data_IF_110682124085
#
_entry.id   IF_110682124085
#
_cell.length_a   1.000
_cell.length_b   1.000
_cell.length_c   1.000
_cell.angle_alpha   90.00
_cell.angle_beta   90.00
_cell.angle_gamma   90.00
#
_symmetry.space_group_name_H-M   'P 1'
#
loop_
_entity.id
_entity.type
_entity.pdbx_description
1 polymer ?
#
# COMPACT_ATOMS: atom_id res chain seq x y z
N UNK A 1 25.14 2.22 21.66
CA UNK A 1 24.12 1.52 21.73
C UNK A 1 23.43 0.12 21.56
N UNK A 2 23.65 -0.54 21.66
CA UNK A 2 23.48 -2.41 21.11
C UNK A 2 22.18 -2.00 20.03
N UNK A 3 22.40 -2.78 19.20
CA UNK A 3 20.85 -2.96 18.14
C UNK A 3 19.96 -3.23 18.94
N UNK A 4 19.56 -4.51 19.81
CA UNK A 4 18.34 -4.44 20.35
C UNK A 4 17.67 -3.16 21.06
N UNK A 5 18.54 -2.68 22.29
CA UNK A 5 18.51 -1.23 22.85
C UNK A 5 17.98 -0.20 21.64
N UNK A 6 18.20 -0.36 20.43
CA UNK A 6 17.91 0.67 19.21
C UNK A 6 16.34 0.83 18.87
N UNK A 7 16.08 -1.08 19.22
CA UNK A 7 14.98 -1.39 18.44
C UNK A 7 13.74 -0.93 19.50
N UNK A 8 14.20 -1.86 20.94
CA UNK A 8 13.00 -0.83 21.80
C UNK A 8 13.09 0.22 22.25
N UNK A 9 14.18 0.99 21.93
CA UNK A 9 13.46 2.73 22.33
C UNK A 9 13.01 2.88 20.83
N UNK A 10 12.87 2.68 19.84
CA UNK A 10 11.92 2.71 18.96
C UNK A 10 10.49 2.88 18.56
N UNK A 11 10.30 1.45 19.65
CA UNK A 11 9.42 0.59 20.06
C UNK A 11 8.10 1.26 20.56
N UNK A 12 8.92 2.01 22.03
CA UNK A 12 8.78 3.10 23.16
C UNK A 12 8.58 4.44 22.66
N UNK A 13 9.35 4.93 21.71
CA UNK A 13 9.04 6.27 20.98
C UNK A 13 7.77 6.38 20.20
N UNK A 14 7.28 5.16 18.96
CA UNK A 14 6.39 5.30 18.71
C UNK A 14 4.98 4.92 19.34
N UNK A 15 4.85 3.96 20.29
CA UNK A 15 3.72 3.86 21.40
C UNK A 15 3.41 5.31 21.95
N UNK A 16 4.50 5.96 22.36
CA UNK A 16 4.39 7.18 23.07
C UNK A 16 3.58 8.51 21.88
N UNK A 17 3.96 7.95 21.09
CA UNK A 17 3.79 8.96 19.58
C UNK A 17 2.14 9.04 19.30
N UNK A 18 1.98 7.41 19.47
CA UNK A 18 0.40 7.11 19.20
C UNK A 18 -0.21 7.31 20.26
N UNK A 19 0.51 7.27 21.69
CA UNK A 19 -0.68 7.95 23.25
C UNK A 19 -0.80 9.39 23.20
N UNK A 20 -0.01 10.21 22.23
CA UNK A 20 -0.31 11.70 22.22
C UNK A 20 -0.73 12.01 21.06
N UNK A 21 -1.85 10.67 20.28
CA UNK A 21 -2.01 11.43 18.84
C UNK A 21 -1.42 11.79 17.88
N UNK A 22 -0.52 11.68 17.81
CA UNK A 22 0.26 11.95 16.92
C UNK A 22 0.30 11.03 15.24
N UNK A 23 -0.31 10.57 15.28
CA UNK A 23 -0.64 10.04 14.05
C UNK A 23 -2.69 10.10 13.26
N UNK A 24 -3.01 10.63 14.31
CA UNK A 24 -4.66 11.03 14.14
C UNK A 24 -5.08 12.51 13.52
N UNK A 25 -3.62 13.72 14.12
CA UNK A 25 -3.90 14.91 14.11
C UNK A 25 -3.80 15.72 12.88
N UNK A 26 -3.05 15.20 12.02
CA UNK A 26 -2.44 15.73 10.69
C UNK A 26 -3.08 14.72 9.60
N UNK A 27 -4.39 14.69 9.05
CA UNK A 27 -4.60 14.01 8.01
C UNK A 27 -4.44 14.95 6.88
N UNK A 28 -3.90 16.32 6.86
CA UNK A 28 -3.89 17.37 5.84
C UNK A 28 -2.15 17.00 5.08
N UNK A 29 -1.39 16.63 6.10
CA UNK A 29 -0.25 15.95 5.07
C UNK A 29 -0.20 14.66 4.63
N UNK A 30 -1.48 13.94 3.83
CA UNK A 30 -1.74 12.73 3.67
C UNK A 30 -2.69 13.66 2.33
N UNK A 31 -3.12 15.05 2.28
CA UNK A 31 -3.93 15.52 0.62
C UNK A 31 -2.47 14.49 -0.14
N UNK A 32 -2.65 13.45 -0.52
CA UNK A 32 -1.72 13.12 -1.76
C UNK A 32 -2.53 14.01 -2.98
N UNK A 33 -2.10 14.66 -4.10
CA UNK A 33 -2.38 15.46 -5.10
C UNK A 33 -3.18 14.53 -5.74
N UNK A 34 -4.15 15.09 -6.53
CA UNK A 34 -5.42 14.06 -7.59
C UNK A 34 -4.14 13.70 -8.53
N UNK A 35 -3.28 12.52 -8.41
CA UNK A 35 -3.20 11.68 -9.51
C UNK A 35 -4.04 11.44 -10.31
N UNK A 36 -3.69 10.85 -11.71
CA UNK A 36 -4.78 9.64 -12.58
C UNK A 36 -4.74 8.46 -11.39
N UNK A 37 -6.08 8.28 -10.89
CA UNK A 37 -6.98 7.68 -10.01
C UNK A 37 -6.26 6.13 -10.68
N UNK A 38 -5.23 5.74 -10.29
CA UNK A 38 -5.24 3.95 -10.90
C UNK A 38 -6.26 2.79 -10.90
N UNK A 39 -6.42 2.44 -11.85
CA UNK A 39 -8.13 1.60 -12.33
C UNK A 39 -7.97 0.39 -11.50
N UNK A 40 -8.95 -0.09 -11.01
CA UNK A 40 -9.20 -1.50 -10.21
C UNK A 40 -8.04 -2.39 -10.91
N UNK A 41 -7.84 -2.60 -12.41
CA UNK A 41 -7.04 -3.30 -12.66
C UNK A 41 -5.81 -3.54 -12.37
N UNK A 42 -5.39 -1.82 -12.20
CA UNK A 42 -3.90 -1.58 -12.15
C UNK A 42 -3.38 -1.89 -10.15
N UNK A 43 -4.65 -1.88 -9.80
CA UNK A 43 -4.75 -2.06 -8.35
C UNK A 43 -4.76 -3.59 -8.01
N UNK A 44 -5.04 -4.09 -8.69
CA UNK A 44 -5.18 -5.66 -8.45
C UNK A 44 -3.64 -6.31 -9.27
N UNK A 45 -3.30 -5.57 -10.05
CA UNK A 45 -1.57 -6.27 -10.44
C UNK A 45 -0.80 -5.62 -9.36
N UNK A 46 -1.05 -4.68 -8.65
CA UNK A 46 0.19 -4.16 -7.47
C UNK A 46 -0.11 -4.67 -6.12
N UNK A 47 -1.54 -5.51 -6.22
CA UNK A 47 -1.21 -6.23 -5.20
C UNK A 47 -0.60 -7.60 -4.93
N UNK A 48 -0.34 -8.08 -6.00
CA UNK A 48 0.99 -8.93 -5.65
C UNK A 48 2.15 -8.43 -5.84
N UNK A 49 2.50 -8.37 -4.13
CA UNK A 49 4.41 -8.11 -4.29
C UNK A 49 5.21 -9.18 -4.58
N UNK A 50 5.71 -9.60 -6.20
CA UNK A 50 6.76 -10.42 -6.70
C UNK A 50 7.74 -9.28 -6.86
N UNK A 51 8.50 -9.49 -5.35
CA UNK A 51 10.30 -8.78 -6.48
C UNK A 51 10.98 -9.71 -7.56
N UNK A 52 10.97 -9.37 -8.72
CA UNK A 52 11.98 -9.57 -9.56
C UNK A 52 13.10 -9.57 -9.24
N UNK A 53 13.80 -10.60 -9.28
CA UNK A 53 15.00 -10.82 -9.29
C UNK A 53 16.27 -10.28 -10.57
N UNK A 54 15.69 -10.69 -11.39
CA UNK A 54 16.48 -10.49 -12.54
C UNK A 54 16.45 -8.69 -13.44
N UNK A 55 15.18 -8.09 -12.47
CA UNK A 55 15.41 -6.38 -12.13
C UNK A 55 16.68 -5.83 -11.39
N UNK A 56 16.97 -6.88 -10.61
CA UNK A 56 17.81 -6.59 -9.18
C UNK A 56 19.04 -6.07 -9.97
N UNK A 57 19.25 -5.27 -10.30
CA UNK A 57 20.48 -4.34 -11.17
C UNK A 57 21.39 -3.22 -9.82
N UNK A 58 22.56 -3.46 -10.67
CA UNK A 58 23.09 -2.06 -10.08
C UNK A 58 24.11 -1.71 -11.65
N UNK A 59 23.50 -0.05 -11.52
CA UNK A 59 24.17 0.94 -12.84
C UNK A 59 25.21 1.71 -12.02
N UNK A 60 26.52 1.18 -11.03
CA UNK A 60 27.33 1.51 -10.54
C UNK A 60 28.44 1.19 -11.32
N UNK A 61 29.53 2.05 -11.21
CA UNK A 61 30.98 1.55 -12.06
C UNK A 61 31.60 0.15 -11.35
N UNK A 62 31.01 -0.85 -10.22
CA UNK A 62 31.26 -2.28 -10.27
C UNK A 62 29.77 -3.04 -10.46
N UNK A 63 29.40 -2.53 -11.32
CA UNK A 63 27.48 -2.96 -11.07
C UNK A 63 27.61 -4.25 -11.38
N UNK A 64 28.10 -5.21 -11.96
CA UNK A 64 28.40 -6.85 -11.95
C UNK A 64 28.59 -7.54 -10.89
N UNK A 65 29.56 -7.51 -9.89
CA UNK A 65 29.89 -7.71 -8.81
C UNK A 65 28.37 -7.28 -7.18
N UNK A 66 28.40 -6.14 -7.59
CA UNK A 66 27.42 -5.53 -6.92
C UNK A 66 25.64 -5.90 -7.01
N UNK A 67 25.80 -6.38 -8.53
CA UNK A 67 24.46 -7.40 -8.62
C UNK A 67 24.27 -8.27 -7.98
N UNK A 68 25.21 -9.30 -7.88
CA UNK A 68 25.79 -10.39 -7.73
C UNK A 68 24.97 -10.52 -5.90
N UNK A 69 25.73 -9.64 -5.57
CA UNK A 69 25.69 -9.23 -4.35
C UNK A 69 24.32 -9.06 -3.98
N UNK A 70 23.79 -8.06 -4.64
CA UNK A 70 22.39 -8.21 -4.30
C UNK A 70 21.59 -9.15 -4.19
N UNK A 71 21.63 -10.07 -5.36
CA UNK A 71 20.99 -11.54 -5.98
C UNK A 71 20.83 -12.27 -4.73
N UNK A 72 21.75 -12.34 -4.17
CA UNK A 72 22.20 -13.34 -3.25
C UNK A 72 21.84 -13.15 -1.92
N UNK A 73 22.18 -12.02 -1.59
CA UNK A 73 21.05 -11.48 -0.23
C UNK A 73 19.70 -11.30 -0.47
N UNK A 74 19.24 -10.95 -1.46
CA UNK A 74 17.58 -10.95 -1.66
C UNK A 74 17.05 -12.99 -1.67
N UNK A 75 17.93 -13.55 -2.61
CA UNK A 75 17.73 -15.05 -2.02
C UNK A 75 17.66 -15.75 -0.76
N UNK A 76 18.36 -15.38 -0.02
CA UNK A 76 18.71 -15.69 1.17
C UNK A 76 17.78 -14.86 2.49
N UNK A 77 17.20 -13.91 1.87
CA UNK A 77 16.00 -13.43 2.61
C UNK A 77 14.78 -13.49 1.92
N UNK A 78 14.28 -13.88 0.59
CA UNK A 78 13.58 -14.50 0.53
C UNK A 78 12.71 -15.29 1.24
N UNK A 79 13.38 -16.50 1.99
CA UNK A 79 12.67 -17.52 2.63
C UNK A 79 12.95 -16.46 3.83
N UNK A 80 13.45 -15.77 4.67
CA UNK A 80 13.14 -15.11 5.89
C UNK A 80 11.90 -14.30 6.04
N UNK A 81 11.80 -13.72 4.61
CA UNK A 81 10.23 -12.38 4.31
C UNK A 81 9.13 -12.87 3.52
N UNK A 82 9.14 -14.48 3.12
CA UNK A 82 8.20 -15.00 2.70
C UNK A 82 6.72 -14.68 2.80
N UNK A 83 6.76 -15.20 4.11
CA UNK A 83 5.89 -15.15 5.28
C UNK A 83 5.41 -13.69 5.28
N UNK A 84 6.00 -12.68 5.36
CA UNK A 84 5.50 -11.17 5.09
C UNK A 84 5.20 -10.70 4.42
N UNK A 85 5.85 -11.20 2.96
CA UNK A 85 5.68 -10.65 1.76
C UNK A 85 3.67 -11.23 1.16
N UNK A 86 3.83 -12.50 2.11
CA UNK A 86 2.44 -13.39 1.46
C UNK A 86 1.47 -12.87 2.80
N UNK A 87 1.87 -12.07 3.55
CA UNK A 87 0.49 -11.63 4.36
C UNK A 87 0.75 -10.29 3.66
N UNK A 88 1.55 -9.61 2.82
CA UNK A 88 1.20 -8.45 2.64
C UNK A 88 0.17 -8.32 1.20
N UNK A 89 0.51 -9.22 0.46
CA UNK A 89 0.11 -10.00 -0.92
C UNK A 89 -1.70 -9.75 -0.26
N UNK A 90 -1.87 -11.03 0.67
CA UNK A 90 -2.99 -11.45 1.13
C UNK A 90 -4.41 -9.97 1.22
N UNK A 91 -3.19 -9.40 2.05
CA UNK A 91 -3.87 -7.92 2.67
C UNK A 91 -3.99 -7.18 1.58
N UNK A 92 -3.41 -6.86 0.61
CA UNK A 92 -3.69 -5.87 -0.54
C UNK A 92 -4.99 -6.81 -1.37
N UNK A 93 -4.91 -8.08 -1.82
CA UNK A 93 -5.98 -8.46 -2.60
C UNK A 93 -7.13 -8.03 -1.91
N UNK A 94 -7.07 -8.45 -0.77
CA UNK A 94 -8.73 -8.15 0.07
C UNK A 94 -9.13 -6.89 0.23
N UNK A 95 -7.78 -5.81 0.44
CA UNK A 95 -8.61 -4.56 0.46
C UNK A 95 -8.72 -4.25 -1.12
N UNK A 96 -8.23 -4.80 -2.01
CA UNK A 96 -8.54 -4.39 -3.48
C UNK A 96 -9.97 -5.02 -4.12
N UNK A 97 -10.11 -5.83 -3.66
CA UNK A 97 -11.69 -6.97 -3.90
C UNK A 97 -12.54 -5.89 -2.91
N UNK A 98 -12.08 -5.61 -1.76
CA UNK A 98 -13.24 -5.08 -0.77
C UNK A 98 -13.89 -3.39 -1.38
N UNK A 99 -12.69 -3.01 -2.46
CA UNK A 99 -12.95 -1.44 -2.83
C UNK A 99 -13.57 -1.69 -3.43
N UNK A 100 -13.58 -3.11 -4.60
CA UNK A 100 -14.32 -2.82 -6.07
C UNK A 100 -15.61 -3.72 -5.50
N UNK A 101 -15.64 -3.96 -4.48
CA UNK A 101 -17.35 -4.46 -3.92
C UNK A 101 -17.94 -3.28 -3.64
N UNK A 102 -17.56 -2.07 -2.69
CA UNK A 102 -17.74 -1.05 -2.33
C UNK A 102 -17.71 0.16 -3.59
N UNK A 103 -17.29 -0.16 -4.83
CA UNK A 103 -17.80 0.66 -5.80
C UNK A 103 -18.72 0.44 -6.59
N UNK A 104 -18.81 -0.60 -6.76
CA UNK A 104 -19.87 -1.27 -7.32
C UNK A 104 -21.34 -1.05 -6.62
N UNK A 105 -21.66 -1.29 -5.24
CA UNK A 105 -21.99 -0.76 -4.27
C UNK A 105 -22.86 0.66 -4.67
N UNK A 106 -21.92 1.80 -4.81
CA UNK A 106 -22.11 3.24 -4.96
C UNK A 106 -22.53 3.12 -6.24
N UNK A 107 -22.22 2.62 -7.27
CA UNK A 107 -22.70 2.70 -9.00
C UNK A 107 -24.55 2.12 -8.49
N UNK A 108 -24.14 1.10 -7.94
CA UNK A 108 -25.78 0.73 -8.09
C UNK A 108 -26.66 1.72 -7.53
N UNK A 109 -26.11 2.27 -6.17
CA UNK A 109 -26.68 3.55 -5.70
C UNK A 109 -27.40 4.73 -5.99
N UNK A 110 -25.75 4.90 -6.87
CA UNK A 110 -26.46 6.60 -7.86
C UNK A 110 -26.96 6.33 -9.22
N UNK A 111 -27.19 5.15 -9.80
CA UNK A 111 -27.88 4.64 -10.92
C UNK A 111 -29.80 4.71 -9.53
N UNK A 112 -29.83 4.30 -9.03
CA UNK A 112 -31.04 4.02 -8.46
C UNK A 112 -31.44 5.52 -7.90
N UNK A 113 -30.59 6.10 -7.31
CA UNK A 113 -30.48 7.43 -7.40
C UNK A 113 -31.26 8.67 -8.56
N UNK A 114 -30.41 8.21 -9.97
CA UNK A 114 -30.81 8.62 -11.25
C UNK A 114 -32.01 8.20 -11.80
N UNK A 115 -32.41 7.26 -11.55
CA UNK A 115 -33.77 6.58 -12.05
C UNK A 115 -34.96 7.35 -11.80
N UNK A 116 -36.16 7.82 -12.67
CA UNK A 116 -36.91 8.79 -13.19
C UNK A 116 -37.81 9.32 -12.03
N UNK A 117 -37.63 9.15 -10.72
CA UNK A 117 -38.62 9.75 -9.97
C UNK A 117 -37.77 10.64 -8.71
N UNK A 118 -36.31 11.32 -9.48
CA UNK A 118 -35.71 12.20 -8.35
C UNK A 118 -36.99 13.06 -7.94
N UNK A 119 -36.83 14.07 -6.49
CA UNK A 119 -37.79 15.02 -6.66
C UNK A 119 -37.42 16.02 -7.17
N UNK A 120 -38.79 16.62 -8.07
CA UNK A 120 -39.09 18.08 -8.66
C UNK A 120 -37.98 19.14 -7.53
N UNK A 121 -37.03 19.61 -7.94
CA UNK A 121 -36.21 20.59 -7.30
C UNK A 121 -37.07 21.76 -8.43
N UNK A 122 -38.66 22.00 -8.53
CA UNK A 122 -38.94 22.90 -9.00
C UNK A 122 -38.30 24.67 -8.84
N UNK A 123 -38.22 25.79 -9.47
CA UNK A 123 -37.47 26.30 -9.91
C UNK A 123 -38.04 27.59 -8.47
N UNK A 124 -37.26 27.81 -7.72
CA UNK A 124 -37.37 29.03 -6.68
C UNK A 124 -35.93 30.21 -7.10
#
# INVERSE_FOLDING_TARGET
MRPQEALAAARERAAAARARGAYADDLERFRVQPAERPGLEALLEWAVIEPDVEQLRSTRRLGAPITLAKQTLYRALRQYNGQVLAQQTRFNLMVAVHVAELSDRVTRLEERSAGPGGPDHGPR
#
